data_IF_671069745522
#
_entry.id   IF_671069745522
#
_cell.length_a   1.000
_cell.length_b   1.000
_cell.length_c   1.000
_cell.angle_alpha   90.00
_cell.angle_beta   90.00
_cell.angle_gamma   90.00
#
_symmetry.space_group_name_H-M   'P 1'
#
loop_
_entity.id
_entity.type
_entity.pdbx_description
1 polymer ?
#
# COMPACT_ATOMS: atom_id res chain seq x y z
N UNK A 1 68.44 -9.24 4.73
CA UNK A 1 67.27 -9.40 4.03
C UNK A 1 66.58 -9.21 5.48
N UNK A 2 65.49 -8.27 6.06
CA UNK A 2 64.83 -7.78 7.17
C UNK A 2 63.54 -7.96 6.69
N UNK A 3 62.58 -8.43 7.44
CA UNK A 3 61.24 -8.36 7.11
C UNK A 3 60.42 -7.31 8.05
N UNK A 4 60.02 -6.63 7.57
CA UNK A 4 59.35 -5.43 8.15
C UNK A 4 57.90 -6.41 8.63
N UNK A 5 57.82 -6.49 10.08
CA UNK A 5 56.36 -6.94 11.05
C UNK A 5 55.50 -5.73 10.62
N UNK A 6 54.04 -6.02 9.96
CA UNK A 6 52.91 -5.01 10.34
C UNK A 6 52.27 -5.12 11.44
N UNK A 7 52.29 -4.16 12.12
CA UNK A 7 51.41 -4.37 13.44
C UNK A 7 49.99 -3.97 13.04
N UNK A 8 49.15 -5.07 13.29
CA UNK A 8 47.55 -4.39 13.07
C UNK A 8 46.91 -4.23 14.02
N UNK A 9 46.76 -2.55 13.91
CA UNK A 9 45.79 -2.35 15.48
C UNK A 9 44.35 -2.59 15.09
N UNK A 10 44.50 -3.05 15.97
CA UNK A 10 42.75 -3.67 15.89
C UNK A 10 42.26 -2.51 16.75
N UNK A 11 41.24 -1.72 16.36
CA UNK A 11 40.54 -0.62 17.14
C UNK A 11 39.54 -1.68 17.44
N UNK A 12 39.58 -1.49 18.85
CA UNK A 12 38.62 -1.52 19.84
C UNK A 12 36.83 -1.12 19.58
N UNK A 13 35.95 -1.27 18.27
CA UNK A 13 35.24 -0.72 18.82
C UNK A 13 34.09 -0.81 19.63
N UNK A 14 34.15 0.19 20.99
CA UNK A 14 33.26 0.11 22.00
C UNK A 14 31.61 0.13 21.24
N UNK A 15 31.05 -0.95 21.09
CA UNK A 15 29.49 -0.77 20.87
C UNK A 15 28.96 -0.06 21.68
N UNK A 16 28.83 1.50 21.25
CA UNK A 16 27.65 2.33 21.35
C UNK A 16 26.28 2.25 21.28
N UNK A 17 25.23 1.14 21.53
CA UNK A 17 24.16 0.57 21.63
C UNK A 17 23.19 2.32 21.43
N UNK A 18 23.21 2.71 20.82
CA UNK A 18 22.08 4.19 20.03
C UNK A 18 21.83 3.85 18.74
N UNK A 19 20.44 4.63 18.10
CA UNK A 19 19.73 4.24 16.83
C UNK A 19 21.01 5.24 16.52
N UNK A 20 21.42 4.71 15.01
CA UNK A 20 22.67 5.29 14.54
C UNK A 20 21.92 6.06 13.52
N UNK A 21 21.56 7.27 13.06
CA UNK A 21 20.48 7.79 12.13
C UNK A 21 21.67 8.18 11.11
N UNK A 22 21.44 7.40 10.24
CA UNK A 22 21.71 7.30 8.97
C UNK A 22 21.52 9.25 8.09
N UNK A 23 22.64 9.89 8.20
CA UNK A 23 22.88 11.00 7.62
C UNK A 23 23.11 10.96 6.08
N UNK A 24 22.98 12.49 5.59
CA UNK A 24 23.27 12.38 3.86
C UNK A 24 24.89 13.09 4.03
N UNK A 25 25.43 13.02 3.00
CA UNK A 25 26.86 13.98 3.26
C UNK A 25 26.99 15.01 3.48
N UNK A 26 25.85 15.77 3.75
CA UNK A 26 25.37 17.12 3.99
C UNK A 26 25.00 17.34 5.82
N UNK A 27 24.71 16.13 6.53
CA UNK A 27 24.01 16.16 7.63
C UNK A 27 22.86 16.30 7.66
N UNK A 28 22.23 16.20 6.88
CA UNK A 28 20.67 15.73 7.04
C UNK A 28 20.26 14.64 7.26
N UNK A 29 19.18 14.65 7.72
CA UNK A 29 18.16 13.09 8.12
C UNK A 29 18.38 12.59 6.79
N UNK A 30 18.81 10.90 6.13
CA UNK A 30 18.70 10.42 4.57
C UNK A 30 17.10 10.02 4.85
N UNK A 31 16.74 10.44 3.84
CA UNK A 31 15.63 9.80 3.13
C UNK A 31 15.75 8.14 3.01
N UNK A 32 14.71 7.22 3.48
CA UNK A 32 14.94 6.22 4.08
C UNK A 32 13.34 5.43 2.90
N UNK A 33 13.40 4.05 2.44
CA UNK A 33 12.26 3.81 1.62
C UNK A 33 11.91 2.55 2.04
N UNK A 34 10.71 2.56 2.73
CA UNK A 34 9.86 0.95 2.98
C UNK A 34 8.92 0.88 1.88
N UNK A 35 8.66 -0.33 1.63
CA UNK A 35 8.10 -1.42 0.21
C UNK A 35 7.22 -2.87 0.71
N UNK A 36 5.81 -2.43 0.63
CA UNK A 36 4.99 -3.52 1.34
C UNK A 36 4.21 -4.31 -0.12
N UNK A 37 4.78 -5.66 0.17
CA UNK A 37 4.27 -6.19 -0.74
C UNK A 37 4.29 -8.04 -0.66
N UNK A 38 3.05 -8.61 -0.64
CA UNK A 38 2.63 -9.40 0.44
C UNK A 38 3.66 -10.80 -0.15
N UNK A 39 4.12 -11.54 0.48
CA UNK A 39 4.92 -12.43 0.04
C UNK A 39 7.08 -12.12 -0.05
N UNK A 40 7.03 -11.12 -0.31
CA UNK A 40 8.39 -10.27 -0.60
C UNK A 40 8.86 -9.87 0.80
N UNK A 41 10.13 -10.05 1.04
CA UNK A 41 11.07 -9.55 2.28
C UNK A 41 10.21 -10.17 3.62
N UNK A 42 9.24 -10.62 3.52
CA UNK A 42 8.49 -12.08 4.79
C UNK A 42 7.18 -10.87 4.78
N UNK A 43 6.96 -9.97 4.26
CA UNK A 43 5.57 -8.83 4.81
C UNK A 43 4.61 -9.65 4.08
N UNK A 44 3.46 -9.76 4.92
CA UNK A 44 1.93 -10.83 4.57
C UNK A 44 1.24 -9.69 4.97
N UNK A 45 1.14 -8.56 5.40
CA UNK A 45 -0.01 -8.03 5.65
C UNK A 45 -0.88 -7.22 4.65
N UNK A 46 -0.79 -7.43 3.47
CA UNK A 46 -2.11 -6.90 2.70
C UNK A 46 -2.78 -7.68 2.79
N UNK A 47 -3.75 -6.88 2.73
CA UNK A 47 -5.42 -7.40 2.58
C UNK A 47 -5.83 -6.77 1.67
N UNK A 48 -6.52 -7.69 0.80
CA UNK A 48 -7.16 -7.22 -0.82
C UNK A 48 -8.09 -7.89 -1.38
N UNK A 49 -9.50 -7.36 -1.81
CA UNK A 49 -10.59 -8.01 -2.11
C UNK A 49 -11.70 -7.44 -2.48
N UNK A 50 -12.05 -7.78 -3.77
CA UNK A 50 -13.49 -7.82 -4.41
C UNK A 50 -14.80 -8.09 -3.44
N UNK A 51 -15.52 -6.59 -3.28
CA UNK A 51 -17.09 -7.20 -3.46
C UNK A 51 -18.20 -6.49 -3.91
N UNK A 52 -18.92 -7.53 -4.40
CA UNK A 52 -19.55 -7.43 -5.66
C UNK A 52 -21.09 -7.79 -4.70
N UNK A 53 -22.13 -7.14 -5.67
CA UNK A 53 -23.51 -6.30 -5.48
C UNK A 53 -24.32 -7.73 -5.93
N UNK A 54 -24.14 -8.70 -6.70
CA UNK A 54 -24.39 -9.56 -7.02
C UNK A 54 -23.97 -11.12 -6.34
N UNK A 55 -22.88 -10.89 -5.37
CA UNK A 55 -22.40 -11.68 -4.60
C UNK A 55 -22.29 -11.00 -3.77
N UNK A 56 -23.40 -10.70 -2.23
CA UNK A 56 -23.39 -9.94 -2.13
C UNK A 56 -23.36 -10.45 -0.18
N UNK A 57 -22.92 -12.00 -0.27
CA UNK A 57 -22.54 -12.68 1.21
C UNK A 57 -21.55 -13.60 1.15
N UNK A 58 -20.66 -13.54 -0.64
CA UNK A 58 -19.40 -13.97 -1.04
C UNK A 58 -18.39 -13.22 -0.25
N UNK A 59 -17.47 -14.13 -0.05
CA UNK A 59 -15.81 -13.74 0.40
C UNK A 59 -15.11 -14.39 -0.66
N UNK A 60 -14.54 -13.11 -1.12
CA UNK A 60 -13.80 -13.25 -2.14
C UNK A 60 -12.03 -13.05 -1.90
N UNK A 61 -12.02 -13.22 -0.88
CA UNK A 61 -10.12 -12.56 -0.60
C UNK A 61 -8.87 -13.35 -0.80
N UNK A 62 -9.58 -14.71 -1.64
CA UNK A 62 -8.27 -15.59 -2.39
C UNK A 62 -8.44 -15.44 -3.72
N UNK A 63 -8.83 -14.10 -3.96
CA UNK A 63 -9.08 -14.52 -5.48
C UNK A 63 -8.14 -13.80 -6.28
N UNK A 64 -7.45 -13.92 -6.96
CA UNK A 64 -6.12 -13.37 -7.58
C UNK A 64 -6.22 -12.40 -8.63
N UNK A 65 -7.26 -11.85 -8.67
CA UNK A 65 -7.86 -10.88 -9.77
C UNK A 65 -9.23 -10.35 -8.91
N UNK A 66 -8.95 -8.96 -8.74
CA UNK A 66 -10.09 -8.20 -8.79
C UNK A 66 -10.94 -7.21 -9.50
N UNK A 67 -12.27 -6.58 -9.13
CA UNK A 67 -12.79 -5.94 -10.38
C UNK A 67 -13.60 -4.71 -9.48
N UNK A 68 -13.49 -4.08 -10.28
CA UNK A 68 -14.03 -2.74 -10.02
C UNK A 68 -14.46 -1.64 -11.28
N UNK A 69 -15.86 -2.07 -10.53
CA UNK A 69 -16.36 -1.61 -11.98
C UNK A 69 -18.13 -1.12 -11.63
N UNK A 70 -18.92 -0.30 -11.57
CA UNK A 70 -20.40 0.59 -11.53
C UNK A 70 -21.28 -0.72 -12.52
N UNK A 71 -20.58 -1.75 -13.13
CA UNK A 71 -21.91 -2.68 -13.28
C UNK A 71 -21.47 -3.86 -14.22
N UNK A 72 -20.56 -4.44 -13.66
CA UNK A 72 -19.73 -5.63 -13.35
C UNK A 72 -21.10 -6.81 -13.72
N UNK A 73 -22.08 -6.91 -14.61
CA UNK A 73 -22.76 -8.44 -15.06
C UNK A 73 -24.56 -7.28 -14.37
N UNK A 74 -24.53 -6.39 -14.22
CA UNK A 74 -25.77 -6.10 -13.78
C UNK A 74 -25.45 -5.40 -12.52
N UNK A 75 -24.92 -5.32 -11.90
CA UNK A 75 -24.52 -4.68 -10.37
C UNK A 75 -23.15 -4.61 -10.13
N UNK A 76 -23.12 -3.64 -9.59
CA UNK A 76 -21.46 -2.73 -9.30
C UNK A 76 -20.75 -3.82 -8.33
N UNK A 77 -19.23 -3.70 -8.89
CA UNK A 77 -18.01 -4.34 -7.84
C UNK A 77 -17.26 -3.67 -6.98
N UNK A 78 -16.50 -2.96 -6.12
CA UNK A 78 -15.91 -2.22 -5.41
C UNK A 78 -14.47 -2.91 -4.96
N UNK A 79 -13.50 -2.57 -5.01
CA UNK A 79 -12.37 -3.26 -3.87
C UNK A 79 -11.64 -2.82 -3.40
N UNK A 80 -11.34 -3.28 -2.17
CA UNK A 80 -10.60 -2.62 -0.99
C UNK A 80 -9.52 -3.15 -0.37
N UNK A 81 -8.65 -2.47 -0.25
CA UNK A 81 -7.26 -2.55 0.14
C UNK A 81 -6.63 -1.98 1.17
N UNK A 82 -6.23 -2.57 2.02
CA UNK A 82 -4.95 -2.38 3.28
C UNK A 82 -4.29 -3.28 3.12
N UNK A 83 -2.73 -2.04 3.68
CA UNK A 83 -1.38 -3.31 4.19
C UNK A 83 -1.07 -2.76 5.42
N UNK A 84 -1.14 -3.95 6.13
CA UNK A 84 -1.04 -4.21 7.87
C UNK A 84 0.09 -4.38 8.26
N UNK A 85 0.70 -3.64 9.43
CA UNK A 85 1.98 -3.92 9.94
C UNK A 85 3.00 -3.04 9.35
N UNK A 86 2.54 -1.35 8.18
CA UNK A 86 3.38 -0.69 8.00
C UNK A 86 4.22 0.41 8.91
N UNK A 87 3.60 0.87 10.10
CA UNK A 87 3.82 1.08 10.94
C UNK A 87 4.58 1.02 12.10
N UNK A 88 5.92 0.74 12.56
CA UNK A 88 6.43 0.21 13.72
C UNK A 88 8.02 0.55 14.03
N UNK A 89 8.52 -0.16 14.65
CA UNK A 89 10.08 -0.16 14.76
C UNK A 89 10.40 -1.47 14.50
N UNK A 90 10.10 -2.18 13.84
CA UNK A 90 10.95 -3.49 13.11
C UNK A 90 11.49 -2.97 11.99
N UNK A 91 12.20 -3.59 11.44
CA UNK A 91 13.25 -3.45 10.44
C UNK A 91 12.15 -3.49 9.05
N UNK A 92 12.28 -2.63 8.42
CA UNK A 92 11.55 -2.01 6.82
C UNK A 92 10.16 -1.72 7.15
N UNK A 93 9.58 -1.24 8.39
CA UNK A 93 8.95 -0.61 8.67
C UNK A 93 8.68 0.79 8.83
N UNK A 94 8.04 1.78 9.08
CA UNK A 94 8.12 2.94 9.18
C UNK A 94 7.80 3.52 10.52
N UNK A 95 8.66 4.12 11.22
CA UNK A 95 9.11 4.54 12.20
C UNK A 95 7.76 5.28 12.63
N UNK A 96 6.85 5.65 13.90
CA UNK A 96 5.94 6.42 14.57
C UNK A 96 6.69 7.63 14.39
N UNK A 97 6.07 8.54 13.49
CA UNK A 97 6.53 9.97 13.66
C UNK A 97 7.64 10.48 12.74
N UNK A 98 7.63 9.44 11.65
CA UNK A 98 8.55 9.75 10.77
C UNK A 98 7.64 11.13 9.88
N UNK A 99 8.43 11.71 9.23
CA UNK A 99 7.50 12.82 8.03
C UNK A 99 7.73 11.57 6.44
N UNK A 100 6.66 11.34 6.03
CA UNK A 100 6.42 10.63 4.95
C UNK A 100 7.23 12.16 3.65
N UNK A 101 7.94 11.45 2.57
CA UNK A 101 7.99 12.58 1.45
C UNK A 101 7.14 12.25 0.22
N UNK A 102 6.77 10.36 0.16
CA UNK A 102 6.35 10.39 -0.80
C UNK A 102 5.35 8.80 -0.60
N UNK A 103 4.10 8.33 -0.63
CA UNK A 103 3.99 6.97 -0.62
C UNK A 103 2.62 7.07 -1.81
N UNK A 104 3.31 5.75 -2.50
CA UNK A 104 2.98 5.38 -3.92
C UNK A 104 2.31 3.86 -3.63
N UNK A 105 0.96 3.82 -4.21
CA UNK A 105 0.13 2.60 -4.14
C UNK A 105 0.19 2.30 -5.38
N UNK A 106 0.97 1.11 -5.83
CA UNK A 106 1.60 0.40 -7.08
C UNK A 106 0.07 -0.58 -7.46
N UNK A 107 -0.32 -0.94 -8.23
CA UNK A 107 -1.01 -2.17 -9.02
C UNK A 107 -0.79 -2.64 -10.13
N UNK A 108 -0.92 -4.21 -10.18
CA UNK A 108 -1.13 -4.22 -11.47
C UNK A 108 -2.43 -4.53 -12.37
N UNK A 109 -2.72 -3.86 -13.10
CA UNK A 109 -4.35 -3.74 -14.25
C UNK A 109 -3.65 -4.48 -15.55
N UNK A 110 -4.59 -5.20 -15.71
CA UNK A 110 -4.74 -6.15 -16.58
C UNK A 110 -5.50 -6.06 -17.92
N UNK A 111 -7.04 -5.25 -17.40
CA UNK A 111 -8.32 -5.33 -18.56
C UNK A 111 -8.05 -3.46 -18.29
N UNK A 112 -8.66 -2.85 -19.31
CA UNK A 112 -8.96 -1.35 -19.21
C UNK A 112 -10.26 -1.16 -19.45
N UNK A 113 -10.67 0.34 -18.23
CA UNK A 113 -11.96 0.51 -17.85
C UNK A 113 -11.64 1.86 -18.23
N UNK A 114 -13.57 2.28 -17.04
CA UNK A 114 -13.04 3.51 -17.38
C UNK A 114 -12.54 4.51 -15.99
N UNK A 115 -12.51 5.82 -15.35
CA UNK A 115 -11.99 6.29 -14.89
C UNK A 115 -11.87 5.19 -13.29
N UNK A 116 -11.11 5.21 -12.50
CA UNK A 116 -11.45 4.61 -10.99
C UNK A 116 -10.69 5.77 -10.12
N UNK A 117 -11.34 5.59 -9.19
CA UNK A 117 -11.23 6.95 -7.89
C UNK A 117 -10.93 6.32 -6.68
N UNK A 118 -9.64 6.59 -6.26
CA UNK A 118 -9.51 5.91 -4.60
C UNK A 118 -9.78 6.74 -3.39
N UNK A 119 -10.76 6.30 -2.82
CA UNK A 119 -10.80 6.93 -1.65
C UNK A 119 -10.28 6.03 0.03
N UNK A 120 -9.88 7.15 0.87
CA UNK A 120 -9.44 6.58 2.66
C UNK A 120 -10.80 5.79 2.67
N UNK A 121 -10.99 4.89 3.68
CA UNK A 121 -11.52 4.15 4.11
C UNK A 121 -11.57 4.97 5.66
N UNK A 122 -12.79 5.47 6.35
CA UNK A 122 -12.84 6.15 7.65
C UNK A 122 -13.28 4.64 8.78
N UNK A 123 -13.55 4.19 8.24
CA UNK A 123 -13.59 2.72 9.11
C UNK A 123 -13.31 1.37 9.01
N UNK A 124 -13.26 0.30 10.00
CA UNK A 124 -12.54 -0.84 9.20
C UNK A 124 -13.71 -1.45 8.39
N UNK A 125 -13.10 -2.32 7.55
CA UNK A 125 -13.58 -3.58 6.96
C UNK A 125 -13.32 -4.87 7.15
N UNK A 126 -12.17 -5.40 8.30
CA UNK A 126 -11.93 -6.58 8.82
C UNK A 126 -11.02 -7.20 7.59
N UNK A 127 -10.80 -8.44 7.83
CA UNK A 127 -9.95 -9.43 6.68
C UNK A 127 -10.61 -10.26 5.65
N UNK A 128 -12.29 -10.39 5.74
CA UNK A 128 -13.23 -10.84 4.89
C UNK A 128 -14.32 -9.81 5.33
N UNK A 129 -14.31 -9.11 4.36
CA UNK A 129 -15.39 -7.81 3.99
C UNK A 129 -16.18 -8.70 3.12
N UNK A 130 -17.66 -8.04 2.71
CA UNK A 130 -18.49 -8.44 1.78
C UNK A 130 -19.21 -7.70 1.36
N UNK A 131 -20.09 -7.58 0.10
CA UNK A 131 -20.76 -6.60 -0.14
C UNK A 131 -22.22 -6.06 1.09
N UNK A 132 -22.44 -7.06 1.51
CA UNK A 132 -23.17 -6.68 3.10
C UNK A 132 -22.76 -6.11 3.93
N UNK A 133 -21.60 -6.67 4.44
CA UNK A 133 -20.93 -6.37 5.68
C UNK A 133 -20.44 -4.82 5.49
N UNK A 134 -20.30 -4.48 3.92
CA UNK A 134 -20.31 -3.10 4.56
C UNK A 134 -21.58 -2.03 4.29
N UNK A 135 -22.90 -2.74 4.24
CA UNK A 135 -24.13 -2.41 4.53
C UNK A 135 -24.21 -1.51 2.94
N UNK A 136 -24.18 -2.47 2.00
CA UNK A 136 -24.39 -2.69 0.15
C UNK A 136 -23.39 -1.52 -0.13
N UNK A 137 -21.96 -2.19 -0.07
CA UNK A 137 -20.91 -1.37 -0.32
C UNK A 137 -20.23 -0.60 0.18
N UNK A 138 -19.32 0.19 -0.48
CA UNK A 138 -19.01 1.42 0.53
C UNK A 138 -19.59 2.65 -0.58
N UNK A 139 -19.73 4.18 0.00
CA UNK A 139 -20.11 5.06 -0.46
C UNK A 139 -18.89 6.07 0.16
N UNK A 140 -17.93 6.94 -1.27
CA UNK A 140 -17.17 8.32 -0.63
C UNK A 140 -18.74 9.22 0.07
N UNK A 141 -19.00 9.22 1.35
CA UNK A 141 -19.68 10.21 1.86
C UNK A 141 -19.53 10.99 3.33
N UNK A 142 -18.06 10.66 3.49
CA UNK A 142 -17.89 11.14 4.69
C UNK A 142 -18.28 10.44 6.14
N UNK A 143 -18.54 9.16 5.75
CA UNK A 143 -19.14 7.95 6.74
C UNK A 143 -17.95 6.87 6.45
N UNK A 144 -18.03 5.82 5.56
CA UNK A 144 -17.29 4.88 5.66
C UNK A 144 -16.09 5.05 4.76
N UNK A 145 -15.92 6.16 3.98
CA UNK A 145 -15.03 6.69 3.41
C UNK A 145 -14.87 7.91 2.86
N UNK A 146 -13.76 9.04 3.13
CA UNK A 146 -14.12 10.11 2.29
C UNK A 146 -14.29 10.58 1.20
N UNK A 147 -15.43 11.37 1.16
CA UNK A 147 -15.85 11.84 0.21
C UNK A 147 -14.59 12.54 -0.81
N UNK A 148 -13.57 12.97 -0.09
CA UNK A 148 -12.28 13.71 -1.04
C UNK A 148 -11.57 12.23 -1.73
N UNK A 149 -11.26 12.14 -2.90
CA UNK A 149 -10.78 11.38 -3.79
C UNK A 149 -9.20 11.34 -3.36
N UNK A 150 -8.42 10.90 -2.99
CA UNK A 150 -6.85 10.62 -2.55
C UNK A 150 -6.21 10.67 -3.32
N UNK A 151 -6.42 9.38 -4.74
CA UNK A 151 -6.57 9.58 -6.12
C UNK A 151 -6.95 9.23 -6.86
N UNK A 152 -6.26 8.76 -8.33
CA UNK A 152 -7.10 8.30 -9.50
C UNK A 152 -6.54 8.01 -10.44
N UNK A 153 -6.96 7.32 -11.30
CA UNK A 153 -6.51 6.89 -12.71
C UNK A 153 -7.72 7.02 -13.77
N UNK A 154 -7.47 6.98 -14.98
CA UNK A 154 -8.03 6.92 -16.21
C UNK A 154 -9.05 5.86 -16.65
N UNK A 155 -8.47 4.61 -15.86
CA UNK A 155 -8.57 3.39 -16.21
C UNK A 155 -7.58 2.42 -17.48
N UNK A 156 -6.87 3.69 -18.11
CA UNK A 156 -6.07 3.37 -19.50
C UNK A 156 -4.70 2.21 -18.87
N UNK A 157 -4.60 1.73 -19.14
CA UNK A 157 -3.09 0.76 -18.91
C UNK A 157 -2.05 0.97 -20.30
N UNK A 158 -1.28 1.64 -19.57
CA UNK A 158 -0.01 1.82 -20.79
C UNK A 158 0.80 0.67 -20.76
N UNK A 159 0.52 -0.11 -22.63
CA UNK A 159 1.24 -1.18 -22.91
C UNK A 159 2.51 -1.06 -22.45
N UNK A 160 3.18 -0.43 -21.82
CA UNK A 160 4.91 -0.07 -21.61
C UNK A 160 4.83 -0.25 -20.24
N UNK A 161 3.45 0.16 -19.10
CA UNK A 161 3.70 0.39 -17.82
C UNK A 161 3.35 -1.00 -16.73
N UNK A 162 4.07 -1.39 -16.16
CA UNK A 162 3.79 -2.69 -15.33
C UNK A 162 2.81 -2.24 -14.32
N UNK A 163 2.59 -1.49 -13.82
CA UNK A 163 1.86 -0.45 -12.50
C UNK A 163 1.30 0.34 -13.30
N UNK A 164 0.34 0.65 -12.34
CA UNK A 164 -0.45 1.81 -12.37
C UNK A 164 -0.72 2.93 -10.55
N UNK A 165 -0.08 3.72 -10.69
CA UNK A 165 0.56 4.54 -9.03
C UNK A 165 -0.94 5.21 -8.75
N UNK A 166 -0.77 5.37 -7.67
CA UNK A 166 -1.79 5.95 -6.88
C UNK A 166 -0.70 6.96 -5.75
N UNK A 167 -0.84 7.74 -5.99
CA UNK A 167 -0.46 8.93 -4.95
C UNK A 167 -1.34 8.85 -3.69
N UNK A 168 -0.50 8.37 -2.34
CA UNK A 168 -1.42 8.31 -0.78
C UNK A 168 -0.55 8.80 -0.10
N UNK A 169 0.64 9.93 -0.23
CA UNK A 169 1.53 10.30 0.54
C UNK A 169 0.95 10.98 2.17
N UNK A 170 -0.34 11.69 1.72
CA UNK A 170 -1.60 12.58 2.97
C UNK A 170 -2.16 11.12 3.92
N UNK A 171 -2.70 10.39 2.96
CA UNK A 171 -2.97 9.02 4.25
C UNK A 171 -2.09 8.22 4.74
N UNK A 172 -1.46 8.25 4.25
CA UNK A 172 0.05 7.44 5.36
C UNK A 172 0.59 8.30 6.02
N UNK A 173 0.93 9.51 5.86
CA UNK A 173 0.94 10.44 6.42
C UNK A 173 0.46 10.07 8.04
N UNK A 174 -0.75 10.44 7.77
CA UNK A 174 -1.92 10.64 8.80
C UNK A 174 -1.91 9.36 9.77
N UNK A 175 -1.64 7.98 8.84
CA UNK A 175 -1.61 6.71 10.12
C UNK A 175 -0.02 6.93 10.49
N UNK A 176 1.00 7.53 9.85
CA UNK A 176 2.37 7.96 10.71
C UNK A 176 2.16 8.22 11.70
N UNK A 177 1.23 9.19 11.80
CA UNK A 177 0.52 10.30 13.01
C UNK A 177 0.20 9.82 14.01
N UNK A 178 -0.54 9.03 13.91
CA UNK A 178 -1.02 8.18 14.61
C UNK A 178 -2.49 7.79 14.67
N UNK A 179 -3.02 8.59 13.01
CA UNK A 179 -4.38 7.78 12.91
C UNK A 179 -4.26 6.09 12.65
N UNK A 180 -5.41 5.54 12.58
CA UNK A 180 -5.69 4.23 12.34
C UNK A 180 -5.66 4.13 11.23
N UNK A 181 -5.29 2.91 10.43
CA UNK A 181 -5.04 2.40 9.07
C UNK A 181 -6.15 1.54 8.96
N UNK A 182 -7.50 1.57 8.09
CA UNK A 182 -8.47 1.25 7.59
C UNK A 182 -8.09 1.59 6.06
N UNK A 183 -7.19 1.29 5.18
CA UNK A 183 -6.85 1.40 4.05
C UNK A 183 -7.65 1.89 3.60
N UNK A 184 -8.18 1.85 1.83
CA UNK A 184 -9.07 2.40 0.85
C UNK A 184 -9.90 1.75 0.16
N UNK A 185 -10.86 2.02 -0.59
CA UNK A 185 -12.12 1.69 -1.60
C UNK A 185 -11.49 2.24 -3.06
N UNK A 186 -11.58 1.48 -3.90
CA UNK A 186 -11.76 1.72 -5.52
C UNK A 186 -12.90 1.70 -5.73
N UNK A 187 -13.59 2.57 -6.41
CA UNK A 187 -14.69 3.43 -6.40
C UNK A 187 -14.61 3.67 -8.80
N UNK A 188 -15.33 2.85 -9.25
CA UNK A 188 -15.45 2.58 -10.59
C UNK A 188 -16.41 4.05 -11.03
N UNK A 189 -16.32 4.91 -11.94
CA UNK A 189 -17.04 6.32 -12.32
C UNK A 189 -18.19 5.98 -13.51
N UNK A 190 -18.29 4.73 -14.17
CA UNK A 190 -18.48 3.98 -14.76
C UNK A 190 -18.86 2.60 -14.98
N UNK A 191 -19.43 2.35 -16.00
CA UNK A 191 -19.92 0.59 -16.07
C UNK A 191 -18.98 -0.39 -17.11
N UNK A 192 -17.62 0.36 -17.33
CA UNK A 192 -16.53 0.01 -18.24
C UNK A 192 -15.90 -0.76 -16.82
N UNK A 193 -15.83 -1.75 -16.68
CA UNK A 193 -14.92 -2.61 -15.45
C UNK A 193 -13.31 -2.32 -15.45
N UNK A 194 -12.39 -2.37 -14.70
CA UNK A 194 -11.08 -2.17 -14.38
C UNK A 194 -10.53 -3.04 -13.56
N UNK A 195 -9.76 -4.27 -13.98
CA UNK A 195 -9.16 -5.45 -13.80
C UNK A 195 -7.81 -5.04 -12.71
N UNK A 196 -7.31 -5.68 -12.20
CA UNK A 196 -6.01 -5.89 -11.65
C UNK A 196 -5.86 -6.90 -10.50
N UNK A 197 -4.34 -7.32 -10.62
CA UNK A 197 -4.07 -8.56 -9.85
C UNK A 197 -4.21 -7.60 -7.92
N UNK A 198 -4.34 -9.35 -7.32
CA UNK A 198 -4.56 -9.05 -5.92
C UNK A 198 -3.01 -9.53 -5.71
N UNK A 199 -2.85 -9.73 -4.17
CA UNK A 199 -2.19 -10.44 -2.98
C UNK A 199 -1.86 -11.68 -3.32
N UNK A 200 -2.83 -12.85 -3.83
CA UNK A 200 -3.29 -13.44 -4.15
C UNK A 200 -2.04 -14.08 -5.13
N UNK A 201 -2.03 -13.14 -6.31
CA UNK A 201 -1.55 -13.30 -7.71
C UNK A 201 -0.07 -14.43 -8.11
N UNK A 202 -0.19 -15.23 -8.95
CA UNK A 202 1.06 -16.04 -8.81
C UNK A 202 2.50 -15.56 -8.77
N UNK A 203 2.03 -14.20 -9.69
CA UNK A 203 3.54 -13.31 -9.77
C UNK A 203 3.65 -12.10 -9.05
N UNK A 204 5.16 -12.31 -8.09
CA UNK A 204 5.20 -11.36 -7.11
C UNK A 204 5.21 -10.12 -7.65
N UNK A 205 6.25 -10.16 -8.46
CA UNK A 205 6.24 -9.14 -9.40
C UNK A 205 5.20 -8.04 -9.87
N UNK A 206 4.05 -8.87 -9.82
CA UNK A 206 2.65 -8.29 -10.48
C UNK A 206 1.46 -7.79 -9.33
N UNK A 207 1.89 -8.05 -8.13
CA UNK A 207 1.03 -7.93 -6.83
C UNK A 207 1.44 -6.32 -6.35
N UNK A 208 0.01 -5.83 -5.97
CA UNK A 208 0.13 -4.91 -4.99
C UNK A 208 1.18 -4.39 -4.41
N UNK A 209 1.60 -3.16 -4.39
CA UNK A 209 2.99 -3.22 -3.51
C UNK A 209 2.33 -1.23 -2.80
N UNK A 210 3.01 -0.75 -1.72
CA UNK A 210 2.97 0.31 -0.78
C UNK A 210 4.60 0.85 -1.03
N UNK A 211 4.89 1.36 -1.79
CA UNK A 211 6.24 1.96 -2.07
C UNK A 211 6.12 3.35 -0.94
N UNK A 212 6.84 3.70 0.24
CA UNK A 212 6.72 4.65 1.17
C UNK A 212 8.40 5.43 1.16
N UNK A 213 8.91 6.31 0.92
CA UNK A 213 9.65 7.15 1.32
C UNK A 213 9.89 8.44 2.15
N UNK A 214 10.41 8.66 3.35
CA UNK A 214 10.28 9.03 4.30
C UNK A 214 11.73 9.44 5.22
N UNK A 215 11.64 10.41 5.94
CA UNK A 215 12.45 10.55 6.65
C UNK A 215 12.33 10.01 8.20
N UNK A 216 13.26 9.44 9.05
CA UNK A 216 13.53 9.55 10.15
C UNK A 216 13.03 10.21 11.12
N UNK A 217 12.01 10.01 12.17
CA UNK A 217 11.62 11.14 13.28
C UNK A 217 12.73 11.34 14.20
N UNK A 218 12.71 12.77 14.39
CA UNK A 218 13.51 13.44 14.68
C UNK A 218 14.30 12.95 16.57
#
# INVERSE_FOLDING_TARGET
MSTRSFVLVVGLFAAFSGPFRSTDADGNMASETASFCFGVNGYHGTVDVEIWELAPTTILNSNPQATCDGNNGGGESQVLMRFDGIIGENPGQIPPGATVVSAKLLVSAFDQGNTVHLHRMLVPFGEAPTWNKMISGVTADDLEAQRAKESFTFGNIAASASYVPFEVTDTVQAWVSGDENHGWVFLNTGGNGWDFYTSDFDKFAQRPKLVVEFLPAR
#
